data_IF_874147869382
#
_entry.id   IF_874147869382
#
_cell.length_a   1.000
_cell.length_b   1.000
_cell.length_c   1.000
_cell.angle_alpha   90.00
_cell.angle_beta   90.00
_cell.angle_gamma   90.00
#
_symmetry.space_group_name_H-M   'P 1'
#
loop_
_entity.id
_entity.type
_entity.pdbx_description
1 polymer ?
#
# COMPACT_ATOMS: atom_id res chain seq x y z
N UNK A 1 3.37 -16.32 -8.96
CA UNK A 1 4.00 -15.49 -9.97
C UNK A 1 2.27 -15.55 -10.09
N UNK A 2 1.64 -14.10 -10.13
CA UNK A 2 0.31 -14.20 -10.82
C UNK A 2 0.53 -13.59 -12.09
N UNK A 3 -0.66 -13.72 -13.29
CA UNK A 3 -1.07 -12.60 -14.04
C UNK A 3 -2.20 -13.01 -13.80
N UNK A 4 -2.91 -11.74 -14.21
CA UNK A 4 -4.05 -11.20 -13.97
C UNK A 4 -3.84 -9.88 -15.19
N UNK A 5 -4.83 -10.18 -16.27
CA UNK A 5 -5.32 -8.90 -17.52
C UNK A 5 -3.87 -8.54 -17.87
N UNK A 6 -2.66 -9.44 -18.19
CA UNK A 6 -1.34 -9.37 -18.54
C UNK A 6 -0.47 -8.47 -17.63
N UNK A 7 -0.81 -8.15 -16.31
CA UNK A 7 -0.15 -7.98 -15.08
C UNK A 7 0.91 -8.97 -14.17
N UNK A 8 2.19 -8.75 -14.32
CA UNK A 8 2.63 -9.91 -14.12
C UNK A 8 3.01 -9.73 -12.16
N UNK A 9 2.17 -10.09 -11.74
CA UNK A 9 2.71 -9.67 -10.23
C UNK A 9 3.24 -10.91 -9.28
N UNK A 10 4.69 -10.00 -8.29
CA UNK A 10 5.23 -11.35 -7.66
C UNK A 10 4.79 -10.88 -6.56
N UNK A 11 3.39 -12.23 -5.93
CA UNK A 11 3.30 -12.51 -4.46
C UNK A 11 4.05 -13.39 -3.97
N UNK A 12 3.93 -13.41 -2.46
CA UNK A 12 4.26 -14.81 -1.77
C UNK A 12 3.18 -15.17 -1.70
N UNK A 13 3.32 -16.49 -1.65
CA UNK A 13 2.31 -17.44 -1.52
C UNK A 13 2.96 -18.17 -0.15
N UNK A 14 1.47 -18.71 0.90
CA UNK A 14 1.48 -19.05 2.03
C UNK A 14 1.79 -20.52 1.65
N UNK A 15 3.15 -21.64 2.20
CA UNK A 15 2.81 -22.91 1.87
C UNK A 15 1.61 -23.64 2.13
N UNK A 16 1.09 -23.68 3.30
CA UNK A 16 0.21 -24.51 3.77
C UNK A 16 -1.24 -24.00 3.13
N UNK A 17 -1.56 -23.11 3.33
CA UNK A 17 -2.92 -22.62 2.57
C UNK A 17 -3.15 -22.36 1.03
N UNK A 18 -1.87 -22.27 0.94
CA UNK A 18 -1.41 -21.72 -0.90
C UNK A 18 -2.00 -20.49 -0.98
N UNK A 19 -2.47 -19.49 0.26
CA UNK A 19 -2.91 -18.27 0.01
C UNK A 19 -2.13 -17.27 -0.63
N UNK A 20 -2.24 -16.10 -1.07
CA UNK A 20 -1.37 -14.90 -1.66
C UNK A 20 -1.58 -14.07 -0.74
N UNK A 21 -0.21 -13.68 -0.38
CA UNK A 21 -0.23 -12.76 0.55
C UNK A 21 -0.11 -11.04 0.19
N UNK A 22 -0.61 -10.37 0.49
CA UNK A 22 -0.16 -9.03 -0.03
C UNK A 22 1.07 -8.57 0.82
N UNK A 23 1.73 -7.57 -0.46
CA UNK A 23 3.12 -7.16 -0.44
C UNK A 23 3.67 -6.08 0.41
N UNK A 24 2.41 -5.35 0.44
CA UNK A 24 2.33 -4.04 1.50
C UNK A 24 2.09 -4.38 2.62
N UNK A 25 1.36 -5.11 3.38
CA UNK A 25 0.57 -5.09 4.83
C UNK A 25 2.03 -5.90 5.61
N UNK A 26 3.22 -5.89 5.53
CA UNK A 26 3.75 -6.86 6.24
C UNK A 26 3.68 -8.30 6.09
N UNK A 27 4.82 -9.38 6.80
CA UNK A 27 5.31 -10.52 6.63
C UNK A 27 4.75 -11.63 7.88
N UNK A 28 4.53 -12.60 7.94
CA UNK A 28 4.25 -13.22 8.42
C UNK A 28 2.69 -13.00 9.18
N UNK A 29 2.18 -13.39 10.62
CA UNK A 29 0.71 -13.00 11.08
C UNK A 29 0.34 -11.86 10.32
N UNK A 30 1.66 -10.58 10.28
CA UNK A 30 0.76 -9.24 10.16
C UNK A 30 0.12 -8.92 8.44
N UNK A 31 0.69 -10.13 7.56
CA UNK A 31 0.25 -10.24 6.63
C UNK A 31 -1.26 -10.58 5.91
N UNK A 32 -1.98 -9.96 5.29
CA UNK A 32 -2.70 -10.45 4.77
C UNK A 32 -2.99 -10.79 3.51
N UNK A 33 -3.81 -12.79 3.69
CA UNK A 33 -3.82 -13.11 2.69
C UNK A 33 -5.14 -13.26 2.03
N UNK A 34 -5.01 -13.64 0.76
CA UNK A 34 -6.07 -13.50 -0.34
C UNK A 34 -6.36 -14.83 -1.00
N UNK A 35 -7.47 -15.56 -1.23
CA UNK A 35 -8.10 -16.83 -2.46
C UNK A 35 -7.76 -16.16 -3.47
N UNK A 36 -8.19 -15.23 -4.33
CA UNK A 36 -8.39 -15.05 -5.58
C UNK A 36 -7.46 -13.48 -5.82
N UNK A 37 -6.63 -13.80 -7.43
CA UNK A 37 -5.99 -12.40 -7.12
C UNK A 37 -6.97 -11.06 -7.67
N UNK A 38 -8.14 -11.16 -7.66
CA UNK A 38 -9.09 -9.92 -7.84
C UNK A 38 -8.78 -9.56 -6.78
N UNK A 39 -9.52 -10.02 -5.58
CA UNK A 39 -9.20 -9.26 -4.30
C UNK A 39 -8.11 -8.89 -3.55
N UNK A 40 -7.21 -9.94 -3.99
CA UNK A 40 -5.55 -8.99 -3.80
C UNK A 40 -5.44 -7.54 -4.48
N UNK A 41 -5.71 -7.77 -5.39
CA UNK A 41 -5.44 -6.48 -6.06
C UNK A 41 -6.03 -5.59 -6.13
N UNK A 42 -7.54 -5.75 -5.83
CA UNK A 42 -8.27 -4.28 -5.13
C UNK A 42 -7.72 -3.76 -3.59
N UNK A 43 -7.38 -5.07 -2.93
CA UNK A 43 -6.75 -4.44 -1.86
C UNK A 43 -5.30 -4.25 -2.19
N UNK A 44 -4.60 -4.17 -2.72
CA UNK A 44 -2.92 -3.59 -3.71
C UNK A 44 -3.74 -1.94 -3.86
N UNK A 45 -4.73 -1.61 -4.37
CA UNK A 45 -5.29 -0.46 -4.79
C UNK A 45 -5.48 -0.01 -4.12
N UNK A 46 -6.49 -0.44 -2.99
CA UNK A 46 -6.41 0.29 -1.54
C UNK A 46 -5.21 0.91 -0.96
N UNK A 47 -4.05 0.58 -0.80
CA UNK A 47 -3.19 1.27 -0.31
C UNK A 47 -2.64 2.32 -1.06
N UNK A 48 -2.66 2.12 -2.27
CA UNK A 48 -1.93 2.71 -3.13
C UNK A 48 -3.15 4.28 -3.08
N UNK A 49 -4.52 3.97 -3.33
CA UNK A 49 -5.16 5.23 -3.01
C UNK A 49 -4.91 5.65 -1.44
N UNK A 50 -5.06 4.91 -0.56
CA UNK A 50 -4.59 5.58 0.87
C UNK A 50 -3.31 6.43 1.10
N UNK A 51 -1.93 5.50 0.63
CA UNK A 51 -0.93 6.19 0.01
C UNK A 51 -0.84 7.58 -0.25
N UNK A 52 -1.48 8.10 -1.52
CA UNK A 52 -1.68 9.09 -2.17
C UNK A 52 -2.19 10.44 -1.17
N UNK A 53 -3.03 9.55 -0.38
CA UNK A 53 -3.63 10.75 1.13
C UNK A 53 -2.62 11.16 1.44
N UNK A 54 -2.26 10.22 2.02
CA UNK A 54 -1.10 10.48 2.90
C UNK A 54 -0.24 11.70 2.50
N UNK A 55 0.38 11.26 1.20
CA UNK A 55 1.26 12.21 0.76
C UNK A 55 0.86 13.48 0.08
N UNK A 56 -0.60 13.28 0.19
CA UNK A 56 -1.04 15.20 -0.28
C UNK A 56 -1.28 15.92 1.15
N UNK A 57 -1.10 15.22 2.08
CA UNK A 57 -0.34 15.95 3.37
C UNK A 57 1.03 16.41 3.24
N UNK A 58 1.60 16.99 2.05
CA UNK A 58 3.19 17.81 2.24
C UNK A 58 2.92 19.29 3.46
N UNK A 59 3.85 19.45 4.27
CA UNK A 59 4.00 20.22 5.16
C UNK A 59 3.41 21.47 4.72
N UNK A 60 2.27 22.42 4.93
CA UNK A 60 2.09 23.73 5.55
C UNK A 60 3.22 24.44 5.97
N UNK A 61 4.10 24.89 5.20
CA UNK A 61 5.42 25.90 5.37
C UNK A 61 4.21 26.91 6.29
N UNK A 62 4.11 27.10 7.39
CA UNK A 62 4.22 28.03 8.44
C UNK A 62 5.18 29.35 8.37
N UNK A 63 4.93 29.83 7.56
CA UNK A 63 6.14 31.10 7.64
C UNK A 63 5.37 31.73 8.87
N UNK A 64 6.74 31.40 9.99
CA UNK A 64 6.23 32.51 11.60
C UNK A 64 7.63 33.22 11.27
N UNK A 65 6.96 34.57 11.54
CA UNK A 65 7.80 35.35 11.60
C UNK A 65 9.17 36.01 10.62
N UNK A 66 8.65 37.26 10.03
CA UNK A 66 9.73 38.43 10.08
C UNK A 66 8.58 40.05 9.73
N UNK A 67 8.81 40.37 10.61
CA UNK A 67 8.19 41.88 10.61
C UNK A 67 8.53 42.59 11.74
N UNK A 68 10.02 42.85 11.58
CA UNK A 68 10.98 43.71 12.67
C UNK A 68 10.18 45.11 12.80
N UNK A 69 10.25 46.01 14.18
CA UNK A 69 10.74 46.67 14.66
C UNK A 69 9.75 47.91 14.21
N UNK A 70 9.05 48.79 15.45
CA UNK A 70 9.19 49.74 15.81
C UNK A 70 8.91 50.21 17.40
#
# INVERSE_FOLDING_TARGET
MIEYHGVRLRVKRDKQTGLMACPLCGVGDEATYFFTPEDLLRHILAHVKGYMRHKRKAPVRHPEEQEEEE
#
